data_IF_617817899779
#
_entry.id   IF_617817899779
#
_cell.length_a   1.000
_cell.length_b   1.000
_cell.length_c   1.000
_cell.angle_alpha   90.00
_cell.angle_beta   90.00
_cell.angle_gamma   90.00
#
_symmetry.space_group_name_H-M   'P 1'
#
loop_
_entity.id
_entity.type
_entity.pdbx_description
1 polymer ?
#
# COMPACT_ATOMS: atom_id res chain seq x y z
N UNK A 1 8.58 33.78 -16.85
CA UNK A 1 8.73 33.54 -18.27
C UNK A 1 9.20 32.30 -18.18
N UNK A 2 8.47 31.37 -18.97
CA UNK A 2 8.49 30.83 -20.42
C UNK A 2 9.79 31.50 -21.09
N UNK A 3 10.49 30.08 -21.66
CA UNK A 3 9.66 28.62 -22.61
C UNK A 3 11.17 27.97 -22.48
N UNK A 4 10.77 26.75 -23.21
CA UNK A 4 10.16 25.93 -24.23
C UNK A 4 10.26 24.41 -24.22
N UNK A 5 9.77 23.76 -24.70
CA UNK A 5 9.60 22.54 -25.22
C UNK A 5 10.20 22.41 -26.64
N UNK A 6 10.54 21.34 -27.31
CA UNK A 6 10.43 20.81 -28.61
C UNK A 6 12.02 20.47 -28.80
N UNK A 7 12.60 19.30 -29.60
CA UNK A 7 12.34 18.36 -30.15
C UNK A 7 12.79 17.21 -30.18
N UNK A 8 12.70 16.05 -30.45
CA UNK A 8 12.80 14.93 -30.26
C UNK A 8 12.14 14.12 -31.74
N UNK A 9 12.20 15.07 -32.61
CA UNK A 9 11.97 14.63 -34.07
C UNK A 9 12.72 13.27 -34.57
N UNK A 10 11.45 11.93 -35.01
CA UNK A 10 11.88 10.86 -35.06
C UNK A 10 11.89 10.76 -36.61
N UNK A 11 13.07 11.15 -37.21
CA UNK A 11 13.47 11.09 -38.42
C UNK A 11 12.53 9.29 -39.34
N UNK A 12 11.34 9.53 -39.93
CA UNK A 12 11.07 8.57 -40.75
C UNK A 12 12.09 8.44 -41.84
N UNK A 13 12.76 7.37 -41.64
CA UNK A 13 13.71 6.92 -42.95
C UNK A 13 12.78 5.94 -43.74
N UNK A 14 12.06 6.80 -45.42
CA UNK A 14 11.82 6.01 -46.02
C UNK A 14 12.15 5.55 -46.91
N UNK A 15 12.49 4.04 -46.48
CA UNK A 15 13.15 3.69 -47.50
C UNK A 15 12.83 3.17 -49.22
N UNK A 16 13.54 2.96 -49.85
CA UNK A 16 13.22 2.72 -51.10
C UNK A 16 12.66 1.71 -51.54
N UNK A 17 11.40 1.71 -52.49
CA UNK A 17 10.71 0.51 -53.16
C UNK A 17 10.78 0.50 -54.69
N UNK A 18 11.74 -0.24 -54.91
CA UNK A 18 11.87 -0.75 -56.40
C UNK A 18 10.87 -2.47 -56.17
N UNK A 19 10.19 -1.98 -56.77
CA UNK A 19 9.21 -3.24 -57.26
C UNK A 19 9.66 -4.24 -58.25
N UNK A 20 9.38 -5.40 -57.49
CA UNK A 20 9.66 -6.47 -58.44
C UNK A 20 7.96 -7.38 -57.79
N UNK A 21 8.00 -7.99 -59.11
CA UNK A 21 6.41 -8.85 -59.19
C UNK A 21 6.62 -10.29 -59.14
N UNK A 22 6.29 -11.24 -58.09
CA UNK A 22 6.27 -12.36 -57.73
C UNK A 22 5.59 -13.06 -56.66
N UNK A 23 4.17 -13.65 -57.09
CA UNK A 23 3.70 -15.02 -56.72
C UNK A 23 3.04 -14.70 -55.16
N UNK A 24 1.76 -14.80 -54.89
CA UNK A 24 1.13 -14.74 -54.21
C UNK A 24 1.16 -16.24 -53.45
N UNK A 25 1.81 -16.36 -52.22
CA UNK A 25 1.84 -17.93 -51.22
C UNK A 25 1.02 -17.42 -50.08
N UNK A 26 0.17 -18.01 -49.85
CA UNK A 26 -0.83 -17.30 -48.66
C UNK A 26 -0.15 -17.36 -47.38
N UNK A 27 0.42 -17.02 -47.24
CA UNK A 27 1.14 -16.81 -45.73
C UNK A 27 0.24 -16.41 -44.38
N UNK A 28 0.06 -17.13 -43.47
CA UNK A 28 -0.98 -16.60 -42.08
C UNK A 28 -0.16 -15.34 -42.01
N UNK A 29 -1.28 -14.54 -41.74
CA UNK A 29 -1.34 -13.58 -41.25
C UNK A 29 -0.98 -13.14 -39.92
N UNK A 30 0.24 -12.69 -39.57
CA UNK A 30 0.82 -12.69 -38.62
C UNK A 30 -0.28 -11.98 -37.30
N UNK A 31 -0.68 -12.45 -36.57
CA UNK A 31 -1.37 -11.45 -35.94
C UNK A 31 -0.74 -10.65 -35.43
N UNK A 32 -1.74 -8.96 -35.09
CA UNK A 32 -1.29 -7.89 -35.21
C UNK A 32 -0.06 -7.74 -33.81
N UNK A 33 1.23 -7.25 -34.10
CA UNK A 33 2.18 -7.39 -32.98
C UNK A 33 1.90 -6.89 -32.08
N UNK A 34 0.50 -6.04 -31.54
CA UNK A 34 0.26 -4.94 -30.19
C UNK A 34 -0.35 -6.46 -29.53
N UNK A 35 -0.82 -7.61 -29.31
CA UNK A 35 -1.36 -8.40 -28.64
C UNK A 35 -0.84 -8.43 -27.68
N UNK A 36 0.67 -9.21 -28.20
CA UNK A 36 1.71 -9.65 -27.19
C UNK A 36 2.12 -8.28 -26.53
N UNK A 37 2.51 -7.23 -26.73
CA UNK A 37 2.69 -6.11 -26.38
C UNK A 37 1.99 -5.12 -24.96
N UNK A 38 0.42 -5.71 -25.54
CA UNK A 38 -0.90 -5.10 -24.72
C UNK A 38 -0.83 -6.64 -23.74
N UNK A 39 -0.65 -7.65 -23.47
CA UNK A 39 -0.61 -8.74 -22.65
C UNK A 39 0.75 -8.74 -21.84
N UNK A 40 1.86 -8.28 -22.27
CA UNK A 40 2.71 -7.31 -21.56
C UNK A 40 2.51 -6.18 -20.49
N UNK A 41 1.71 -5.73 -21.13
CA UNK A 41 1.60 -4.45 -20.49
C UNK A 41 0.64 -4.45 -19.07
N UNK A 42 -0.57 -5.61 -19.49
CA UNK A 42 -1.45 -6.29 -18.54
C UNK A 42 -0.58 -6.49 -17.50
N UNK A 43 -0.14 -7.64 -17.80
CA UNK A 43 1.17 -8.33 -16.81
C UNK A 43 1.35 -7.60 -15.86
N UNK A 44 2.34 -6.19 -16.35
CA UNK A 44 3.21 -5.70 -15.76
C UNK A 44 2.69 -4.17 -14.71
N UNK A 45 1.10 -4.30 -14.85
CA UNK A 45 -0.05 -3.44 -14.64
C UNK A 45 -0.69 -4.71 -13.74
N UNK A 46 -0.64 -5.38 -13.47
CA UNK A 46 -1.60 -6.51 -12.61
C UNK A 46 -0.53 -6.46 -11.62
N UNK A 47 0.54 -6.90 -12.06
CA UNK A 47 2.17 -7.06 -11.10
C UNK A 47 2.28 -6.01 -10.41
N UNK A 48 2.36 -4.88 -10.82
CA UNK A 48 2.28 -3.46 -9.69
C UNK A 48 1.44 -3.27 -9.14
N UNK A 49 0.14 -3.35 -9.48
CA UNK A 49 -1.11 -3.26 -8.10
C UNK A 49 -0.83 -4.17 -7.39
N UNK A 50 -0.75 -5.36 -7.72
CA UNK A 50 -0.46 -6.44 -6.74
C UNK A 50 0.34 -6.37 -5.50
N UNK A 51 1.50 -5.61 -6.09
CA UNK A 51 2.80 -4.98 -5.11
C UNK A 51 2.25 -3.93 -4.52
N UNK A 52 1.43 -2.64 -5.13
CA UNK A 52 1.15 -1.54 -4.62
C UNK A 52 -0.27 -1.87 -3.31
N UNK A 53 -1.30 -3.01 -3.27
CA UNK A 53 -1.95 -3.02 -2.78
C UNK A 53 -1.34 -3.90 -1.81
N UNK A 54 -0.16 -4.65 -1.37
CA UNK A 54 0.88 -5.15 -0.68
C UNK A 54 1.24 -4.07 0.90
N UNK A 55 1.47 -3.09 -0.19
CA UNK A 55 2.60 -1.70 0.73
C UNK A 55 0.61 -1.53 1.39
N UNK A 56 0.06 -1.12 0.63
CA UNK A 56 -1.32 0.31 1.19
C UNK A 56 -2.20 -1.02 2.19
N UNK A 57 -2.24 -2.23 2.04
CA UNK A 57 -2.29 -3.32 3.32
C UNK A 57 -1.82 -3.18 4.88
N UNK A 58 0.10 -2.85 4.16
CA UNK A 58 0.41 -2.98 5.33
C UNK A 58 0.60 -2.05 6.12
N UNK A 59 0.57 -0.77 5.20
CA UNK A 59 0.48 0.85 5.72
C UNK A 59 -0.80 0.76 6.87
N UNK A 60 -1.78 0.33 6.13
CA UNK A 60 -3.28 0.37 6.66
C UNK A 60 -3.18 -0.18 8.15
N UNK A 61 -2.64 -1.80 8.01
CA UNK A 61 -2.57 -2.29 9.52
C UNK A 61 -1.78 -2.01 10.44
N UNK A 62 -0.09 -0.80 10.36
CA UNK A 62 0.40 -0.27 10.93
C UNK A 62 -0.59 1.03 11.18
N UNK A 63 -1.13 1.78 10.34
CA UNK A 63 -2.61 3.03 11.18
C UNK A 63 -3.65 2.41 11.88
N UNK A 64 -3.88 1.22 11.61
CA UNK A 64 -4.88 0.42 12.25
C UNK A 64 -4.88 0.48 13.68
N UNK A 65 -3.81 0.23 14.36
CA UNK A 65 -3.30 -0.07 15.86
C UNK A 65 -1.81 1.33 15.93
N UNK A 66 -2.44 2.43 15.69
CA UNK A 66 -1.37 3.64 15.94
C UNK A 66 -1.48 3.84 17.07
N UNK A 67 -0.76 4.60 17.97
CA UNK A 67 -0.34 5.06 19.63
C UNK A 67 -1.54 6.39 19.87
N UNK A 68 -1.93 6.80 18.56
CA UNK A 68 -2.72 7.89 18.46
C UNK A 68 -4.56 7.50 19.36
N UNK A 69 -4.78 6.64 18.62
CA UNK A 69 -5.67 5.86 18.88
C UNK A 69 -5.86 5.04 20.17
N UNK A 70 -4.58 4.63 20.74
CA UNK A 70 -4.53 4.29 22.19
C UNK A 70 -4.77 5.14 23.53
N UNK A 71 -4.49 6.41 22.71
CA UNK A 71 -4.54 7.51 23.79
C UNK A 71 -6.01 7.92 23.47
N UNK A 72 -6.37 8.16 22.44
CA UNK A 72 -7.79 8.77 23.05
C UNK A 72 -8.81 7.59 23.69
N UNK A 73 -8.76 6.62 23.38
CA UNK A 73 -9.21 5.16 24.06
C UNK A 73 -8.59 5.57 25.51
N UNK A 74 -7.84 5.99 26.10
CA UNK A 74 -7.65 5.84 27.06
C UNK A 74 -7.67 7.87 28.00
N UNK A 75 -8.07 8.24 27.37
CA UNK A 75 -8.65 9.71 27.24
C UNK A 75 -10.11 9.40 27.50
N UNK A 76 -10.67 8.41 27.07
CA UNK A 76 -12.54 8.22 27.15
C UNK A 76 -12.42 7.28 27.94
N UNK A 77 -11.76 7.03 28.84
CA UNK A 77 -12.07 6.01 30.03
C UNK A 77 -12.16 6.89 31.76
N UNK A 78 -13.55 6.67 31.97
CA UNK A 78 -13.23 7.16 33.49
C UNK A 78 -12.85 6.81 34.62
N UNK A 79 -12.28 7.33 35.62
CA UNK A 79 -12.05 6.55 37.06
C UNK A 79 -10.65 5.70 37.07
N UNK A 80 -9.84 5.89 36.14
CA UNK A 80 -8.68 5.42 36.05
C UNK A 80 -7.80 5.93 36.61
N UNK A 81 -6.81 5.63 37.90
CA UNK A 81 -5.91 6.62 38.70
C UNK A 81 -4.60 6.77 37.43
N UNK A 82 -4.51 7.94 37.28
CA UNK A 82 -3.57 8.58 36.44
C UNK A 82 -2.05 8.39 36.53
N UNK A 83 -1.57 7.23 37.93
CA UNK A 83 -0.51 7.07 37.71
C UNK A 83 -0.49 5.29 37.07
N UNK A 84 -1.57 4.60 36.74
CA UNK A 84 -2.48 3.64 35.63
C UNK A 84 -2.19 3.93 34.48
N UNK A 85 -3.15 4.97 34.12
CA UNK A 85 -2.74 5.48 32.24
C UNK A 85 -1.26 5.90 31.93
N UNK A 86 -0.10 6.17 33.09
CA UNK A 86 1.16 6.40 32.42
C UNK A 86 1.87 4.86 32.40
N UNK A 87 1.60 4.43 33.50
CA UNK A 87 2.13 2.80 33.25
C UNK A 87 1.68 2.11 31.80
N UNK A 88 -0.17 2.32 32.03
CA UNK A 88 -0.31 1.33 30.55
C UNK A 88 0.60 2.11 29.13
N UNK A 89 0.28 3.83 29.22
CA UNK A 89 1.02 4.26 27.94
C UNK A 89 2.41 3.82 27.74
N UNK A 90 3.25 3.39 28.75
CA UNK A 90 4.45 2.87 28.66
C UNK A 90 4.72 1.65 28.16
N UNK A 91 3.53 0.59 28.49
CA UNK A 91 3.17 -0.29 27.80
C UNK A 91 3.35 -0.55 26.88
N UNK A 92 2.05 0.04 26.04
CA UNK A 92 1.52 0.60 24.80
C UNK A 92 2.64 0.94 24.13
N UNK A 93 3.38 2.30 24.45
CA UNK A 93 4.86 2.72 23.53
C UNK A 93 5.59 1.39 23.57
N UNK A 94 5.49 0.74 24.11
CA UNK A 94 7.33 0.01 24.10
C UNK A 94 6.41 -1.85 23.08
N UNK A 95 5.45 -1.54 22.65
CA UNK A 95 4.80 -2.70 21.65
C UNK A 95 3.35 -2.61 21.05
N UNK A 96 3.83 -3.41 19.42
CA UNK A 96 2.35 -2.91 18.86
C UNK A 96 1.51 -3.78 19.07
N UNK A 97 1.86 -5.29 19.31
CA UNK A 97 1.16 -6.04 19.74
C UNK A 97 0.15 -5.76 21.24
N UNK A 98 1.00 -4.94 22.00
CA UNK A 98 0.04 -4.60 23.34
C UNK A 98 -1.42 -3.42 22.40
N UNK A 99 -1.14 -2.68 21.73
CA UNK A 99 -1.56 -1.53 21.43
C UNK A 99 -2.63 -2.36 20.65
N UNK A 100 -3.05 -3.17 19.62
CA UNK A 100 -3.38 -4.08 18.75
C UNK A 100 -4.54 -5.08 19.95
N UNK A 101 -3.82 -5.83 20.56
CA UNK A 101 -5.10 -6.20 21.45
C UNK A 101 -5.86 -5.12 22.82
N UNK A 102 -5.26 -4.05 22.94
CA UNK A 102 -5.92 -2.92 24.04
C UNK A 102 -7.05 -2.44 22.92
N UNK A 103 -6.80 -1.80 21.91
CA UNK A 103 -7.87 -1.69 20.79
C UNK A 103 -9.12 -2.90 20.58
N UNK A 104 -8.60 -3.68 20.80
CA UNK A 104 -9.55 -4.90 20.42
C UNK A 104 -10.39 -5.52 21.45
N UNK A 105 -9.79 -5.09 22.96
CA UNK A 105 -10.44 -5.67 23.77
C UNK A 105 -11.44 -4.83 24.00
N UNK A 106 -12.69 -5.11 24.65
CA UNK A 106 -13.70 -4.83 25.87
C UNK A 106 -13.62 -3.56 26.32
N UNK A 107 -14.27 -2.60 27.15
CA UNK A 107 -14.36 -0.95 27.55
C UNK A 107 -13.86 -2.04 29.07
N UNK A 108 -14.68 -2.90 29.71
CA UNK A 108 -14.63 -3.60 31.42
C UNK A 108 -13.21 -4.40 31.27
N UNK A 109 -12.75 -5.19 29.90
CA UNK A 109 -11.62 -5.87 30.21
C UNK A 109 -10.42 -4.74 30.09
N UNK A 110 -10.55 -3.24 29.84
CA UNK A 110 -9.19 -2.81 29.00
C UNK A 110 -9.19 -1.91 30.94
N UNK A 111 -10.34 -1.94 31.65
CA UNK A 111 -10.56 -1.16 32.77
C UNK A 111 -9.52 -2.26 33.67
N UNK A 112 -9.68 -4.08 33.86
CA UNK A 112 -9.48 -4.61 34.59
C UNK A 112 -8.24 -5.08 34.56
N UNK A 113 -7.61 -4.87 33.09
CA UNK A 113 -5.81 -4.75 32.54
C UNK A 113 -5.43 -3.78 32.98
N UNK A 114 -5.59 -2.34 33.23
CA UNK A 114 -4.91 -1.33 33.43
C UNK A 114 -4.85 -1.27 35.39
N UNK A 115 -5.98 -1.65 35.57
CA UNK A 115 -5.88 -1.90 37.29
C UNK A 115 -4.81 -3.40 37.42
N UNK A 116 -4.76 -3.93 36.90
CA UNK A 116 -3.77 -5.32 37.21
C UNK A 116 -2.09 -4.74 36.85
N UNK A 117 -2.08 -3.51 35.94
CA UNK A 117 -0.65 -2.50 35.59
C UNK A 117 -0.17 -2.37 36.93
N UNK A 118 -0.74 -2.07 38.02
CA UNK A 118 -0.56 -1.59 39.42
C UNK A 118 -0.62 -2.48 40.40
N UNK A 119 -0.73 -3.47 40.81
CA UNK A 119 -0.79 -4.90 41.44
C UNK A 119 0.72 -5.40 41.19
N UNK A 120 1.71 -5.26 40.54
CA UNK A 120 2.70 -5.30 41.01
C UNK A 120 3.68 -4.75 41.69
N UNK A 121 3.46 -4.44 42.80
CA UNK A 121 4.64 -4.43 43.66
C UNK A 121 5.32 -5.23 44.40
#
# INVERSE_FOLDING_TARGET
MCDGVDDIGIESTTGDRRKAKGQSSKRPTKSPKTSKLDKCMDAITSASNARTDKFVKAQAALEQFNMSKCMDVLNTMQGIPTNQGIKALDVLANSATYREAFLKMKEDFRHAWMMSLGSSD
#
